data_IF_962931962268
#
_entry.id   IF_962931962268
#
_cell.length_a   1.000
_cell.length_b   1.000
_cell.length_c   1.000
_cell.angle_alpha   90.00
_cell.angle_beta   90.00
_cell.angle_gamma   90.00
#
_symmetry.space_group_name_H-M   'P 1'
#
loop_
_entity.id
_entity.type
_entity.pdbx_description
1 polymer ?
#
# COMPACT_ATOMS: atom_id res chain seq x y z
N UNK A 1 10.51 -5.08 0.09
CA UNK A 1 11.83 -6.20 0.70
C UNK A 1 10.90 -7.37 0.96
N UNK A 2 11.77 -8.63 0.48
CA UNK A 2 10.80 -10.16 0.36
C UNK A 2 10.72 -10.58 2.19
N UNK A 3 9.89 -10.82 2.49
CA UNK A 3 9.83 -11.82 3.91
C UNK A 3 10.18 -13.27 3.66
N UNK A 4 10.39 -14.03 2.12
CA UNK A 4 10.92 -14.93 2.43
C UNK A 4 12.14 -15.04 0.64
N UNK A 5 13.15 -15.74 1.05
CA UNK A 5 14.04 -15.12 0.28
C UNK A 5 14.04 -16.33 -1.35
N UNK A 6 14.33 -15.34 -2.35
CA UNK A 6 14.33 -15.83 -3.60
C UNK A 6 14.90 -17.20 -4.16
N UNK A 7 14.36 -18.55 -4.13
CA UNK A 7 14.75 -19.59 -5.05
C UNK A 7 13.18 -20.06 -5.74
N UNK A 8 13.37 -21.31 -6.37
CA UNK A 8 12.17 -22.15 -6.86
C UNK A 8 11.09 -22.18 -5.25
N UNK A 9 10.28 -22.10 -5.38
CA UNK A 9 9.58 -22.49 -4.33
C UNK A 9 9.84 -23.19 -3.35
N UNK A 10 10.45 -24.75 -3.47
CA UNK A 10 11.21 -25.98 -3.20
C UNK A 10 12.39 -25.62 -2.04
N UNK A 11 13.06 -24.54 -2.60
CA UNK A 11 14.53 -23.42 -2.01
C UNK A 11 14.39 -22.41 -1.46
N UNK A 12 12.84 -21.87 -1.65
CA UNK A 12 12.87 -20.50 -1.19
C UNK A 12 12.75 -20.87 0.41
N UNK A 13 13.40 -19.96 1.46
CA UNK A 13 13.28 -19.96 2.82
C UNK A 13 12.64 -18.45 3.39
N UNK A 14 12.06 -19.05 4.34
CA UNK A 14 11.99 -17.60 4.92
C UNK A 14 13.09 -17.00 5.64
N UNK A 15 13.10 -15.84 6.02
CA UNK A 15 13.85 -14.96 6.34
C UNK A 15 14.78 -15.25 7.58
N UNK A 16 15.63 -15.32 8.45
CA UNK A 16 15.94 -15.52 9.91
C UNK A 16 15.34 -14.39 10.83
N UNK A 17 15.38 -13.31 10.56
CA UNK A 17 14.63 -12.60 11.48
C UNK A 17 13.43 -12.38 11.71
N UNK A 18 12.01 -13.04 10.95
CA UNK A 18 11.14 -13.59 10.89
C UNK A 18 10.71 -14.55 11.56
N UNK A 19 11.44 -15.74 11.80
CA UNK A 19 11.85 -16.29 12.81
C UNK A 19 11.96 -16.16 14.01
N UNK A 20 12.61 -15.19 14.14
CA UNK A 20 12.95 -14.84 15.59
C UNK A 20 11.48 -13.76 15.88
N UNK A 21 11.33 -13.29 15.58
CA UNK A 21 10.16 -12.63 15.79
C UNK A 21 8.62 -13.22 15.59
N UNK A 22 8.55 -14.66 15.26
CA UNK A 22 7.95 -15.62 15.49
C UNK A 22 7.99 -16.38 16.69
N UNK A 23 9.33 -16.57 17.43
CA UNK A 23 9.42 -17.41 18.63
C UNK A 23 9.18 -16.42 19.52
N UNK A 24 9.42 -14.81 19.37
CA UNK A 24 9.39 -13.86 20.50
C UNK A 24 7.85 -13.74 20.28
N UNK A 25 6.89 -13.87 19.89
CA UNK A 25 5.79 -13.92 19.93
C UNK A 25 4.64 -15.46 20.05
N UNK A 26 5.51 -16.61 20.21
CA UNK A 26 4.81 -17.99 20.56
C UNK A 26 4.45 -18.29 19.45
N UNK A 27 5.29 -18.68 18.01
CA UNK A 27 5.13 -19.64 17.56
C UNK A 27 6.52 -19.92 16.81
N UNK A 28 5.79 -21.54 17.42
CA UNK A 28 6.82 -22.44 17.74
C UNK A 28 7.40 -22.61 15.91
N UNK A 29 8.69 -22.38 15.53
CA UNK A 29 9.12 -22.58 13.98
C UNK A 29 10.84 -23.01 14.31
N UNK A 30 10.82 -24.27 13.39
CA UNK A 30 12.13 -24.22 13.10
C UNK A 30 12.97 -23.82 12.14
N UNK A 31 14.16 -23.65 12.26
CA UNK A 31 15.27 -22.97 11.32
C UNK A 31 14.96 -23.60 10.19
N UNK A 32 14.18 -24.75 9.58
CA UNK A 32 14.25 -24.99 8.31
C UNK A 32 12.70 -24.99 7.64
N UNK A 33 11.61 -24.21 8.48
CA UNK A 33 10.34 -24.24 8.70
C UNK A 33 10.04 -23.83 6.80
N UNK A 34 9.36 -24.31 5.76
CA UNK A 34 8.81 -24.57 5.24
C UNK A 34 8.39 -22.58 4.92
N UNK A 35 8.38 -21.87 3.97
CA UNK A 35 7.31 -20.92 3.15
C UNK A 35 5.93 -20.92 4.13
N UNK A 36 5.41 -22.21 2.96
CA UNK A 36 4.03 -22.67 3.40
C UNK A 36 3.93 -22.94 4.70
N UNK A 37 4.39 -23.86 5.09
CA UNK A 37 3.97 -24.05 6.93
C UNK A 37 4.22 -22.58 7.78
N UNK A 38 4.91 -22.23 7.42
CA UNK A 38 5.13 -20.67 7.97
C UNK A 38 3.52 -19.86 7.89
N UNK A 39 3.75 -19.57 6.84
CA UNK A 39 1.90 -18.78 6.82
C UNK A 39 0.92 -19.74 7.31
N UNK A 40 1.19 -21.11 7.40
CA UNK A 40 -0.56 -21.14 7.83
C UNK A 40 -0.45 -21.23 9.60
N UNK A 41 0.90 -21.47 9.88
CA UNK A 41 1.32 -20.85 11.80
C UNK A 41 1.08 -19.77 11.75
N UNK A 42 1.22 -18.31 10.71
CA UNK A 42 0.97 -16.99 10.54
C UNK A 42 -0.67 -16.97 10.80
N UNK A 43 -1.22 -17.18 9.41
CA UNK A 43 -2.65 -17.70 9.56
C UNK A 43 -3.71 -17.98 10.55
N UNK A 44 -3.01 -18.74 11.17
CA UNK A 44 -3.73 -19.55 12.76
C UNK A 44 -3.61 -18.24 13.68
N UNK A 45 -2.14 -17.54 14.00
CA UNK A 45 -1.82 -17.02 14.85
C UNK A 45 -2.24 -15.44 14.77
N UNK A 46 -1.67 -14.81 13.59
CA UNK A 46 -1.54 -13.53 13.55
C UNK A 46 -2.87 -12.47 12.94
N UNK A 47 -2.84 -13.11 12.15
CA UNK A 47 -4.40 -12.81 10.76
C UNK A 47 -5.39 -12.63 11.53
N UNK A 48 -6.24 -11.30 11.57
CA UNK A 48 -7.73 -11.21 12.23
C UNK A 48 -8.57 -11.48 11.21
N UNK A 49 -9.03 -12.56 10.79
CA UNK A 49 -10.04 -12.84 9.93
C UNK A 49 -11.69 -11.79 10.04
N UNK A 50 -12.06 -10.98 8.97
CA UNK A 50 -13.28 -10.14 9.34
C UNK A 50 -13.48 -9.04 9.98
N UNK A 51 -11.65 -8.78 10.88
CA UNK A 51 -11.81 -7.77 11.03
C UNK A 51 -11.05 -6.54 9.90
N UNK A 52 -11.73 -5.20 9.93
CA UNK A 52 -11.10 -4.19 9.21
C UNK A 52 -9.65 -3.93 10.12
N UNK A 53 -8.60 -3.38 9.66
CA UNK A 53 -7.18 -2.60 10.34
C UNK A 53 -7.50 -2.12 11.43
N UNK A 54 -8.34 -0.87 11.50
CA UNK A 54 -8.35 0.15 12.01
C UNK A 54 -9.14 -0.09 13.42
N UNK A 55 -9.81 -1.96 13.19
CA UNK A 55 -10.27 -2.28 14.43
C UNK A 55 -9.73 -3.37 14.90
N UNK A 56 -8.46 -3.46 14.67
CA UNK A 56 -7.48 -4.04 15.29
C UNK A 56 -7.07 -3.62 16.96
N UNK A 57 -6.89 -3.68 17.80
CA UNK A 57 -6.90 -3.48 19.09
C UNK A 57 -5.98 -3.89 19.99
N UNK A 58 -4.99 -3.30 20.30
CA UNK A 58 -3.87 -3.84 21.68
C UNK A 58 -2.79 -3.42 21.67
N UNK A 59 -1.67 -3.28 22.68
CA UNK A 59 -0.80 -2.74 22.91
C UNK A 59 0.52 -1.82 21.55
N UNK A 60 0.81 -0.70 22.41
CA UNK A 60 1.75 -0.32 20.99
C UNK A 60 3.16 -1.50 20.63
N UNK A 61 3.93 -1.39 19.88
CA UNK A 61 4.88 -1.90 19.61
C UNK A 61 5.94 -1.49 20.66
N UNK A 62 6.95 -2.39 21.36
CA UNK A 62 8.21 -2.13 22.04
C UNK A 62 9.10 -1.24 21.66
N UNK A 63 10.29 -1.04 21.90
CA UNK A 63 11.23 -0.90 21.06
C UNK A 63 12.48 -2.12 20.51
N UNK A 64 12.26 -2.96 21.27
CA UNK A 64 12.50 -4.25 20.82
C UNK A 64 11.75 -4.93 19.58
N UNK A 65 10.53 -4.46 19.37
CA UNK A 65 9.98 -5.22 18.49
C UNK A 65 10.12 -4.06 17.42
N UNK A 66 10.63 -2.90 17.46
CA UNK A 66 10.55 -1.80 16.58
C UNK A 66 11.87 -2.03 15.73
N UNK A 67 12.67 -2.49 16.63
CA UNK A 67 14.07 -2.89 15.95
C UNK A 67 13.73 -4.18 14.91
N UNK A 68 13.39 -5.09 15.40
CA UNK A 68 13.11 -6.65 14.69
C UNK A 68 11.94 -5.93 13.57
N UNK A 69 11.30 -5.16 13.46
CA UNK A 69 10.23 -4.43 12.51
C UNK A 69 10.87 -3.59 11.81
N UNK A 70 12.37 -2.98 12.09
CA UNK A 70 12.66 -2.13 11.11
C UNK A 70 13.76 -3.07 10.12
N UNK A 71 14.49 -4.08 10.91
CA UNK A 71 15.39 -4.76 10.18
C UNK A 71 14.65 -5.99 8.87
N UNK A 72 13.29 -6.16 9.42
CA UNK A 72 12.30 -7.04 8.00
C UNK A 72 11.66 -5.83 7.53
N UNK A 73 12.40 -4.32 7.30
CA UNK A 73 12.04 -3.36 6.65
C UNK A 73 10.15 -3.16 6.18
N UNK A 74 9.78 -3.96 7.48
CA UNK A 74 8.52 -3.98 7.85
C UNK A 74 8.06 -2.17 8.31
N UNK A 75 9.04 -1.13 8.16
CA UNK A 75 8.39 -0.26 8.92
C UNK A 75 10.14 0.66 8.83
N UNK A 76 9.63 1.42 6.93
CA UNK A 76 10.61 2.03 6.79
C UNK A 76 10.55 3.92 6.98
N UNK A 77 11.57 4.59 7.55
CA UNK A 77 11.57 6.11 8.05
C UNK A 77 11.45 6.88 6.71
N UNK A 78 12.38 6.14 5.48
CA UNK A 78 12.76 7.30 4.51
C UNK A 78 11.83 6.54 3.13
N UNK A 79 11.44 7.18 2.29
CA UNK A 79 10.83 6.81 1.04
C UNK A 79 11.86 5.80 0.84
N UNK A 80 11.66 4.99 0.09
CA UNK A 80 12.76 4.45 -1.05
C UNK A 80 13.16 5.37 -2.19
N UNK A 81 13.99 5.94 -2.46
CA UNK A 81 14.85 6.48 -3.16
C UNK A 81 15.00 5.58 -4.44
N UNK A 82 14.45 5.30 -5.31
CA UNK A 82 14.92 4.32 -6.18
C UNK A 82 16.18 4.91 -7.30
N UNK A 83 16.97 4.82 -6.36
CA UNK A 83 18.47 5.36 -7.49
C UNK A 83 18.77 3.72 -7.67
N UNK A 84 18.73 3.58 -9.12
CA UNK A 84 18.88 2.22 -9.87
C UNK A 84 19.77 1.35 -8.97
N UNK A 85 19.95 0.12 -8.90
CA UNK A 85 20.80 -1.00 -8.37
C UNK A 85 21.61 -0.46 -8.64
N UNK A 86 22.94 -0.43 -7.79
CA UNK A 86 24.44 -0.36 -8.06
C UNK A 86 24.96 -1.29 -9.24
N UNK A 87 24.68 -1.91 -10.19
CA UNK A 87 25.17 -2.86 -10.93
C UNK A 87 25.46 -2.45 -11.95
N UNK A 88 24.78 -1.66 -12.80
CA UNK A 88 24.77 -0.74 -13.49
C UNK A 88 26.60 -0.43 -13.82
N UNK A 89 27.30 -0.53 -14.88
CA UNK A 89 28.54 0.07 -15.11
C UNK A 89 28.10 1.77 -14.88
N UNK A 90 29.31 2.48 -13.95
CA UNK A 90 28.75 3.59 -13.74
C UNK A 90 29.12 4.52 -14.85
N UNK A 91 27.84 5.25 -15.22
CA UNK A 91 28.24 6.76 -16.20
C UNK A 91 27.38 7.58 -15.44
N UNK A 92 26.09 7.50 -15.03
CA UNK A 92 25.53 8.11 -14.17
C UNK A 92 23.81 7.49 -13.22
N UNK A 93 23.79 7.50 -12.30
CA UNK A 93 21.74 6.97 -11.89
C UNK A 93 21.16 8.26 -12.97
N UNK A 94 20.48 6.89 -13.46
CA UNK A 94 19.27 8.27 -13.98
C UNK A 94 18.05 8.27 -12.91
N UNK A 95 17.39 9.37 -12.74
CA UNK A 95 16.42 9.28 -12.07
C UNK A 95 14.95 8.47 -12.87
N UNK A 96 14.51 7.66 -11.56
CA UNK A 96 13.02 7.40 -12.49
C UNK A 96 11.90 8.11 -12.83
N UNK A 97 11.83 8.00 -14.03
CA UNK A 97 10.44 8.84 -14.45
C UNK A 97 9.30 7.99 -14.31
N UNK A 98 8.18 8.46 -13.43
CA UNK A 98 6.97 7.56 -13.24
C UNK A 98 5.81 8.25 -13.98
N UNK A 99 5.18 7.29 -14.34
CA UNK A 99 4.17 7.52 -15.34
C UNK A 99 2.90 8.45 -14.71
N UNK A 100 2.40 7.88 -13.46
CA UNK A 100 1.31 8.23 -12.40
C UNK A 100 1.92 8.09 -11.16
N UNK A 101 1.11 8.11 -10.24
CA UNK A 101 1.07 8.08 -8.38
C UNK A 101 -0.35 7.04 -8.49
N UNK A 102 -0.58 6.23 -7.49
CA UNK A 102 -1.83 5.40 -7.62
C UNK A 102 -2.06 5.82 -5.41
N UNK A 103 -2.97 6.67 -5.17
CA UNK A 103 -3.41 7.18 -4.14
C UNK A 103 -4.01 5.64 -3.51
N UNK A 104 -4.05 4.62 -2.92
CA UNK A 104 -4.62 3.99 -2.75
C UNK A 104 -5.55 4.74 -1.03
N UNK A 105 -6.90 3.85 -1.23
CA UNK A 105 -7.93 4.50 -0.60
C UNK A 105 -7.58 3.72 1.16
N UNK A 106 -8.37 4.26 2.21
CA UNK A 106 -8.53 4.58 3.12
C UNK A 106 -9.44 5.21 4.53
N UNK A 107 -9.75 4.99 5.70
CA UNK A 107 -10.20 6.26 6.36
C UNK A 107 -9.56 7.36 5.79
N UNK A 108 -10.33 8.62 6.18
CA UNK A 108 -10.46 9.89 6.01
C UNK A 108 -8.73 10.62 6.63
N UNK A 109 -8.26 10.29 7.74
CA UNK A 109 -7.63 10.71 7.90
C UNK A 109 -6.35 10.17 7.80
N UNK A 110 -6.28 8.78 7.62
CA UNK A 110 -5.00 7.95 6.74
C UNK A 110 -4.92 8.61 4.97
N UNK A 111 -5.83 8.70 4.40
CA UNK A 111 -6.23 9.59 2.94
C UNK A 111 -5.21 11.04 3.26
N UNK A 112 -5.20 11.66 4.19
CA UNK A 112 -4.89 12.94 4.24
C UNK A 112 -3.61 12.93 4.72
N UNK A 113 -2.81 11.76 5.63
CA UNK A 113 -1.92 11.90 5.90
C UNK A 113 -0.53 11.19 4.81
N UNK A 114 -1.44 10.25 3.47
CA UNK A 114 -0.82 10.06 2.59
C UNK A 114 -0.55 10.91 1.76
N UNK A 115 -1.64 11.83 1.61
CA UNK A 115 -1.25 13.35 0.74
C UNK A 115 -0.28 14.03 1.26
N UNK A 116 -0.20 14.54 2.60
CA UNK A 116 0.69 15.15 3.16
C UNK A 116 2.27 14.59 3.25
N UNK A 117 2.58 13.11 3.31
CA UNK A 117 3.40 12.55 2.87
C UNK A 117 4.13 12.84 1.46
N UNK A 118 3.69 12.31 0.56
CA UNK A 118 4.12 12.81 -0.51
C UNK A 118 3.93 14.36 -1.01
N UNK A 119 3.00 14.98 -0.35
CA UNK A 119 3.68 16.85 -0.66
C UNK A 119 4.97 16.85 -0.10
N UNK A 120 5.58 16.09 0.83
CA UNK A 120 6.34 16.74 1.67
C UNK A 120 8.22 15.79 0.47
N UNK A 121 7.63 14.49 -0.46
CA UNK A 121 8.84 13.92 -0.89
C UNK A 121 8.45 14.44 -2.35
N UNK A 122 7.16 14.81 -2.84
CA UNK A 122 6.97 15.20 -4.37
C UNK A 122 8.49 16.11 -4.53
N UNK A 123 9.21 16.76 -4.51
CA UNK A 123 10.03 17.43 -4.96
C UNK A 123 10.54 16.62 -5.28
N UNK A 124 10.85 15.46 -4.96
CA UNK A 124 12.25 14.39 -4.97
C UNK A 124 12.18 13.11 -5.74
N UNK A 125 11.32 13.26 -6.59
CA UNK A 125 10.65 11.91 -7.59
C UNK A 125 10.34 13.08 -8.90
N UNK A 126 10.47 12.29 -10.02
CA UNK A 126 10.27 13.04 -11.16
C UNK A 126 9.10 12.59 -11.59
N UNK A 127 8.35 12.72 -12.49
CA UNK A 127 6.90 12.24 -13.48
C UNK A 127 7.10 13.05 -14.69
N UNK A 128 6.27 12.17 -15.31
CA UNK A 128 5.99 12.55 -16.80
C UNK A 128 5.39 13.76 -16.30
N UNK A 129 5.38 14.59 -17.69
CA UNK A 129 4.76 16.01 -18.06
C UNK A 129 3.34 16.10 -17.39
N UNK A 130 2.66 14.72 -18.13
CA UNK A 130 1.13 14.77 -18.43
C UNK A 130 0.25 13.55 -17.30
N UNK A 131 1.71 13.75 -16.02
CA UNK A 131 1.16 12.20 -14.98
C UNK A 131 -0.14 12.73 -14.08
N UNK A 132 -0.48 11.93 -13.99
CA UNK A 132 -2.24 11.88 -12.62
C UNK A 132 -1.92 11.13 -11.70
N UNK A 133 -2.79 11.27 -10.67
CA UNK A 133 -3.07 10.59 -9.75
C UNK A 133 -4.38 10.23 -9.53
N UNK A 134 -3.93 8.47 -9.51
CA UNK A 134 -5.25 7.60 -9.44
C UNK A 134 -5.25 7.62 -8.36
N UNK A 135 -6.63 8.06 -7.87
CA UNK A 135 -7.36 7.97 -6.57
C UNK A 135 -8.14 6.37 -6.22
N UNK A 136 -7.33 5.51 -5.80
CA UNK A 136 -8.22 4.41 -5.64
C UNK A 136 -9.49 4.39 -4.51
N UNK A 137 -10.81 4.84 -5.01
CA UNK A 137 -11.64 4.73 -3.93
C UNK A 137 -12.82 3.29 -4.28
N UNK A 138 -13.04 3.36 -2.80
CA UNK A 138 -14.45 2.12 -3.22
C UNK A 138 -16.23 2.55 -2.88
N UNK A 139 -16.80 2.08 -3.41
CA UNK A 139 -18.24 2.26 -2.93
C UNK A 139 -18.44 1.99 -1.37
N UNK A 140 -17.10 1.66 -0.65
CA UNK A 140 -17.61 1.83 0.73
C UNK A 140 -18.15 2.33 1.37
N UNK A 141 -19.26 2.54 2.35
CA UNK A 141 -19.98 3.35 2.88
C UNK A 141 -18.88 3.92 4.04
N UNK A 142 -19.15 5.81 4.19
CA UNK A 142 -18.34 6.31 4.96
C UNK A 142 -18.77 5.65 7.04
N UNK A 143 -17.45 5.44 7.48
CA UNK A 143 -17.33 5.56 8.81
C UNK A 143 -18.17 6.73 9.48
N UNK A 144 -19.39 6.68 10.35
CA UNK A 144 -19.87 7.59 10.57
C UNK A 144 -19.15 8.67 11.82
N UNK A 145 -18.36 7.78 12.87
CA UNK A 145 -17.66 8.66 13.28
C UNK A 145 -16.18 9.26 13.17
N UNK A 146 -15.66 8.09 12.06
CA UNK A 146 -14.19 8.86 11.64
C UNK A 146 -14.23 9.91 10.50
N UNK A 147 -15.16 9.60 9.91
CA UNK A 147 -15.73 10.19 8.62
C UNK A 147 -17.41 10.98 8.48
N UNK A 148 -16.84 11.36 9.31
CA UNK A 148 -18.31 12.55 10.11
C UNK A 148 -18.20 13.48 9.37
N UNK A 149 -19.37 14.21 8.75
CA UNK A 149 -19.14 15.74 8.25
C UNK A 149 -18.20 16.71 9.21
N UNK A 150 -18.19 16.71 10.21
CA UNK A 150 -17.22 17.47 11.23
C UNK A 150 -16.03 17.41 11.12
N UNK A 151 -15.33 15.88 11.25
CA UNK A 151 -14.11 15.38 10.61
C UNK A 151 -13.47 15.72 9.37
N UNK A 152 -14.58 15.81 8.21
CA UNK A 152 -14.16 15.81 6.42
C UNK A 152 -14.11 17.46 6.64
N UNK A 153 -14.88 18.39 7.40
CA UNK A 153 -14.82 19.82 6.86
C UNK A 153 -13.67 19.92 8.37
N UNK A 154 -12.62 19.39 9.22
CA UNK A 154 -11.88 20.40 10.10
C UNK A 154 -10.56 19.73 9.29
N UNK A 155 -9.73 20.73 9.46
CA UNK A 155 -8.03 20.69 8.71
C UNK A 155 -7.38 19.10 9.59
N UNK A 156 -6.74 18.75 8.84
CA UNK A 156 -5.55 18.38 9.58
C UNK A 156 -4.28 18.12 9.04
N UNK A 157 -3.31 18.05 9.04
CA UNK A 157 -1.80 17.87 8.82
C UNK A 157 -2.02 18.57 7.22
N UNK A 158 -2.41 18.33 6.32
CA UNK A 158 -2.90 19.06 5.06
C UNK A 158 -4.02 20.16 5.42
N UNK A 159 -3.57 21.68 5.28
CA UNK A 159 -4.53 22.78 4.99
C UNK A 159 -5.58 22.34 3.70
N UNK A 160 -6.68 23.27 4.22
CA UNK A 160 -7.49 23.10 3.20
C UNK A 160 -6.79 24.65 2.21
N UNK A 161 -7.41 24.96 0.82
CA UNK A 161 -6.85 25.36 0.05
C UNK A 161 -7.71 26.48 0.29
N UNK A 162 -6.92 28.29 0.37
CA UNK A 162 -7.73 29.30 0.73
C UNK A 162 -9.23 29.53 0.33
N UNK A 163 -9.99 30.15 0.45
CA UNK A 163 -11.11 30.29 0.37
C UNK A 163 -12.30 28.84 0.18
N UNK A 164 -11.62 27.65 0.60
CA UNK A 164 -12.48 26.22 0.45
C UNK A 164 -13.93 26.45 1.56
N UNK A 165 -14.75 26.15 1.35
CA UNK A 165 -16.01 25.91 1.90
C UNK A 165 -16.78 24.73 1.94
N UNK A 166 -17.34 23.93 2.75
CA UNK A 166 -17.93 22.90 2.51
C UNK A 166 -19.06 22.76 1.79
N UNK A 167 -19.63 21.64 0.77
CA UNK A 167 -20.39 22.03 -0.31
C UNK A 167 -21.54 21.42 0.62
N UNK A 168 -22.53 21.46 0.06
CA UNK A 168 -24.27 20.65 0.74
C UNK A 168 -23.91 19.78 0.56
N UNK A 169 -23.73 18.99 -0.30
CA UNK A 169 -23.63 17.12 -0.39
C UNK A 169 -22.47 17.10 -0.29
N UNK A 170 -22.33 16.43 0.94
CA UNK A 170 -20.96 15.55 1.62
C UNK A 170 -20.68 14.25 0.63
N UNK A 171 -19.88 13.95 1.04
CA UNK A 171 -19.45 12.37 0.24
C UNK A 171 -20.02 11.38 1.29
N UNK A 172 -20.57 10.62 0.35
CA UNK A 172 -21.17 9.29 1.32
C UNK A 172 -20.29 7.56 0.98
N UNK A 173 -19.27 7.86 0.18
CA UNK A 173 -18.44 6.72 0.12
C UNK A 173 -17.15 7.19 0.25
N UNK A 174 -16.34 5.85 -0.10
CA UNK A 174 -14.69 6.41 0.34
C UNK A 174 -14.01 6.56 -1.13
N UNK A 175 -14.65 6.33 -2.50
CA UNK A 175 -14.26 7.32 -3.15
C UNK A 175 -15.11 8.33 -3.16
N UNK A 176 -15.86 8.98 -3.19
CA UNK A 176 -16.12 10.69 -3.01
C UNK A 176 -15.86 11.29 -2.29
N UNK A 177 -15.15 10.20 -0.97
CA UNK A 177 -14.64 10.68 0.32
C UNK A 177 -12.71 11.56 -0.19
N UNK A 178 -12.21 9.96 -0.92
CA UNK A 178 -10.65 10.57 -1.28
C UNK A 178 -11.09 11.88 -2.90
N UNK A 179 -11.62 11.90 -3.04
CA UNK A 179 -11.97 13.11 -4.04
C UNK A 179 -12.02 14.06 -3.89
N UNK A 180 -13.00 14.44 -2.17
CA UNK A 180 -13.38 15.12 -1.89
C UNK A 180 -12.16 16.23 -0.91
N UNK A 181 -11.21 14.71 -0.02
CA UNK A 181 -9.95 15.20 0.05
C UNK A 181 -9.10 15.91 -0.68
N UNK A 182 -9.18 15.19 -1.83
CA UNK A 182 -7.99 15.77 -3.33
C UNK A 182 -8.68 17.17 -3.24
N UNK A 183 -9.94 17.24 -3.63
CA UNK A 183 -10.50 18.86 -3.93
C UNK A 183 -10.44 19.83 -3.18
N UNK A 184 -10.12 19.72 -1.24
CA UNK A 184 -10.00 20.86 -0.36
C UNK A 184 -8.74 20.95 0.24
N UNK A 185 -8.31 19.80 -0.39
CA UNK A 185 -6.51 19.76 0.13
C UNK A 185 -5.38 21.26 -0.49
N UNK A 186 -4.72 21.88 -0.02
CA UNK A 186 -4.20 22.19 -0.75
C UNK A 186 -2.22 22.23 -1.69
N UNK A 187 -3.15 21.05 -2.64
CA UNK A 187 -2.40 20.70 -3.41
C UNK A 187 -1.52 21.56 -4.53
N UNK A 188 -0.41 21.52 -5.06
CA UNK A 188 0.05 22.22 -6.51
C UNK A 188 -0.78 22.16 -7.52
N UNK A 189 -1.71 23.26 -8.08
CA UNK A 189 -2.50 23.50 -9.29
C UNK A 189 -1.94 22.55 -10.52
N UNK A 190 -1.14 22.04 -10.63
CA UNK A 190 -0.46 21.01 -11.76
C UNK A 190 -0.61 19.99 -11.46
N UNK A 191 -1.35 19.59 -10.45
CA UNK A 191 -1.27 18.01 -10.23
C UNK A 191 -2.96 18.08 -10.40
N UNK A 192 -2.92 16.52 -11.28
CA UNK A 192 -4.17 15.94 -11.42
C UNK A 192 -4.51 15.37 -11.31
N UNK A 193 -5.66 14.73 -11.50
CA UNK A 193 -6.20 13.38 -10.67
C UNK A 193 -7.30 12.89 -11.47
N UNK A 194 -7.32 11.70 -11.16
CA UNK A 194 -8.48 10.78 -11.89
C UNK A 194 -9.24 9.85 -11.11
N UNK A 195 -10.02 9.94 -10.53
CA UNK A 195 -11.20 9.30 -9.39
C UNK A 195 -11.44 7.76 -10.07
N UNK A 196 -10.87 6.52 -9.79
CA UNK A 196 -11.43 5.40 -10.03
C UNK A 196 -12.09 4.89 -8.99
N UNK A 197 -13.39 5.21 -9.31
CA UNK A 197 -14.43 4.69 -8.00
C UNK A 197 -14.91 3.15 -8.62
N UNK A 198 -14.40 2.48 -7.72
CA UNK A 198 -14.92 0.60 -7.73
C UNK A 198 -16.10 0.47 -7.22
N UNK A 199 -17.08 -0.38 -8.05
CA UNK A 199 -18.53 -0.43 -7.12
C UNK A 199 -18.65 -1.68 -6.03
N UNK A 200 -19.09 -2.65 -5.00
CA UNK A 200 -19.36 -2.96 -4.58
C UNK A 200 -19.23 -4.83 -4.88
N UNK A 201 -18.51 -5.08 -5.10
CA UNK A 201 -18.49 -6.87 -5.05
C UNK A 201 -18.94 -7.49 -4.80
N UNK A 202 -19.95 -8.51 -5.51
CA UNK A 202 -20.61 -9.64 -5.40
C UNK A 202 -19.75 -10.63 -4.64
N UNK A 203 -20.81 -11.48 -3.99
CA UNK A 203 -20.15 -12.46 -2.61
C UNK A 203 -20.54 -13.80 -3.17
N UNK A 204 -20.60 -14.87 -3.19
CA UNK A 204 -20.71 -15.97 -3.37
C UNK A 204 -21.90 -16.91 -2.98
N UNK A 205 -22.75 -16.18 -1.91
CA UNK A 205 -23.48 -15.74 -0.81
C UNK A 205 -24.91 -15.26 -1.58
N UNK A 206 -24.54 -14.36 -2.63
CA UNK A 206 -25.29 -13.73 -3.59
C UNK A 206 -25.44 -12.14 -2.79
N UNK A 207 -24.84 -11.92 -1.28
CA UNK A 207 -24.54 -10.66 -1.20
C UNK A 207 -23.69 -9.91 -1.68
N UNK A 208 -23.72 -8.08 -1.28
CA UNK A 208 -22.19 -7.61 -1.79
C UNK A 208 -21.36 -7.64 -0.27
N UNK A 209 -20.40 -7.30 -0.82
CA UNK A 209 -18.77 -6.41 -0.27
C UNK A 209 -18.60 -5.40 -1.06
N UNK A 210 -17.88 -4.62 0.08
CA UNK A 210 -16.80 -2.85 -0.05
C UNK A 210 -15.46 -4.09 -1.00
N UNK A 211 -14.80 -3.70 -2.06
CA UNK A 211 -13.93 -4.06 -3.00
C UNK A 211 -12.80 -3.47 -2.13
N UNK A 212 -12.11 -4.54 -2.03
CA UNK A 212 -10.52 -4.12 -1.72
C UNK A 212 -9.50 -3.48 -2.63
N UNK A 213 -8.15 -3.60 -2.45
CA UNK A 213 -7.09 -3.19 -2.93
C UNK A 213 -7.49 -3.08 -4.18
N UNK A 214 -7.26 -4.91 -4.02
CA UNK A 214 -6.55 -5.74 -5.56
C UNK A 214 -8.28 -5.83 -6.63
N UNK A 215 -9.43 -4.93 -6.07
CA UNK A 215 -10.67 -4.98 -6.92
C UNK A 215 -10.61 -3.92 -7.46
N UNK A 216 -9.85 -2.77 -6.71
CA UNK A 216 -9.84 -1.41 -7.16
C UNK A 216 -8.64 -1.50 -8.04
N UNK A 217 -7.54 -2.32 -8.48
CA UNK A 217 -6.17 -2.43 -9.00
C UNK A 217 -6.97 -3.17 -10.52
N UNK A 218 -7.34 -3.98 -10.42
CA UNK A 218 -8.38 -4.54 -11.22
C UNK A 218 -9.15 -3.76 -12.56
N UNK A 219 -9.92 -2.81 -11.71
CA UNK A 219 -10.87 -1.48 -12.55
C UNK A 219 -9.67 -0.72 -12.94
N UNK A 220 -8.95 -0.05 -12.29
CA UNK A 220 -8.17 0.86 -12.87
C UNK A 220 -7.14 0.26 -14.04
N UNK A 221 -6.96 -0.39 -14.32
CA UNK A 221 -5.99 -1.28 -15.41
C UNK A 221 -7.16 -1.27 -16.42
N UNK A 222 -8.31 -2.33 -16.02
CA UNK A 222 -9.36 -2.73 -17.05
C UNK A 222 -10.09 -1.44 -17.87
N UNK A 223 -10.44 -0.36 -16.66
CA UNK A 223 -11.50 0.63 -17.36
C UNK A 223 -10.56 2.10 -17.57
N UNK A 224 -9.54 2.51 -16.77
CA UNK A 224 -8.71 3.60 -16.92
C UNK A 224 -7.71 3.25 -18.04
N UNK A 225 -7.25 1.73 -18.33
CA UNK A 225 -6.11 1.76 -19.35
C UNK A 225 -5.18 2.56 -19.19
N UNK A 226 -4.05 2.36 -17.80
CA UNK A 226 -2.85 3.29 -17.72
C UNK A 226 -1.88 2.64 -18.52
N UNK A 227 -1.12 3.75 -19.47
CA UNK A 227 0.21 3.84 -19.70
C UNK A 227 1.44 2.60 -19.09
N UNK A 228 1.62 1.47 -19.73
CA UNK A 228 3.03 0.93 -18.89
C UNK A 228 3.69 2.08 -19.24
N UNK A 229 4.85 1.62 -17.56
CA UNK A 229 5.89 2.35 -17.17
C UNK A 229 6.10 1.99 -15.49
N UNK A 230 6.47 2.90 -15.07
CA UNK A 230 6.93 3.19 -13.33
C UNK A 230 5.23 3.79 -12.56
N UNK A 231 4.78 3.61 -11.65
CA UNK A 231 4.29 3.94 -11.22
C UNK A 231 4.28 4.03 -9.60
N UNK A 232 4.04 5.27 -8.99
CA UNK A 232 4.14 4.99 -7.50
C UNK A 232 2.63 4.79 -6.90
N UNK A 233 3.00 3.70 -5.60
CA UNK A 233 2.29 3.22 -5.00
C UNK A 233 1.87 4.00 -3.79
N UNK A 234 0.96 4.77 -3.74
CA UNK A 234 1.05 5.80 -2.14
C UNK A 234 0.31 4.96 -1.03
N UNK A 235 1.22 4.36 -0.15
CA UNK A 235 0.14 3.83 1.47
C UNK A 235 0.67 4.24 2.48
N UNK A 236 0.35 3.64 3.92
CA UNK A 236 1.23 4.41 5.05
C UNK A 236 1.42 3.05 5.71
N UNK A 237 2.83 2.91 6.34
CA UNK A 237 3.14 2.25 7.02
C UNK A 237 2.10 1.75 8.31
N UNK A 238 2.52 0.09 8.69
CA UNK A 238 3.30 -0.55 7.74
C UNK A 238 2.69 -1.17 6.32
N UNK A 239 1.65 -1.04 5.79
CA UNK A 239 0.95 -1.55 4.68
C UNK A 239 1.52 -1.26 3.15
N UNK A 240 2.38 -0.69 3.22
CA UNK A 240 3.17 -0.23 1.99
C UNK A 240 3.78 -1.77 1.28
N UNK A 241 4.43 -2.28 1.73
CA UNK A 241 5.05 -3.67 0.88
C UNK A 241 3.45 -4.50 0.50
N UNK A 242 2.66 -5.06 1.24
CA UNK A 242 1.90 -5.64 1.47
C UNK A 242 0.82 -5.25 0.13
N UNK A 243 0.28 -3.78 0.38
CA UNK A 243 -0.07 -3.25 -0.81
C UNK A 243 0.59 -3.18 -1.57
N UNK A 244 1.49 -3.24 -2.00
CA UNK A 244 2.47 -2.93 -3.26
C UNK A 244 1.92 -4.15 -3.97
N UNK A 245 2.20 -5.13 -3.43
CA UNK A 245 2.19 -6.67 -3.45
C UNK A 245 0.58 -7.15 -4.34
N UNK A 246 -0.62 -6.95 -3.41
CA UNK A 246 -2.08 -7.04 -3.93
C UNK A 246 -1.97 -6.45 -5.55
N UNK A 247 -1.50 -4.80 -5.46
CA UNK A 247 -1.75 -4.27 -6.84
C UNK A 247 -1.08 -5.07 -8.04
N UNK A 248 0.33 -5.52 -7.84
CA UNK A 248 1.03 -6.22 -8.91
C UNK A 248 0.41 -7.70 -9.30
N UNK A 249 -0.07 -8.12 -7.90
CA UNK A 249 -0.83 -9.62 -8.02
C UNK A 249 -2.50 -9.28 -9.10
N UNK A 250 -3.10 -8.47 -8.45
CA UNK A 250 -4.29 -7.63 -9.33
C UNK A 250 -3.99 -7.11 -10.74
N UNK A 251 -2.73 -6.72 -11.05
CA UNK A 251 -2.61 -6.67 -12.21
C UNK A 251 -2.08 -7.83 -13.13
N UNK A 252 -1.43 -8.78 -12.72
CA UNK A 252 -1.17 -10.00 -13.25
C UNK A 252 -2.91 -10.64 -13.70
N UNK A 253 -3.21 -10.50 -12.33
CA UNK A 253 -4.75 -11.34 -13.07
C UNK A 253 -5.40 -10.73 -14.24
N UNK A 254 -4.99 -9.60 -14.37
CA UNK A 254 -5.61 -8.92 -15.57
C UNK A 254 -4.48 -8.98 -16.83
N UNK A 255 -3.60 -9.94 -16.73
CA UNK A 255 -3.17 -10.12 -17.84
C UNK A 255 -1.87 -9.33 -18.29
N UNK A 256 -1.58 -8.00 -17.18
CA UNK A 256 -0.34 -6.57 -17.34
C UNK A 256 0.60 -7.50 -17.00
N UNK A 257 1.85 -7.16 -17.82
CA UNK A 257 3.23 -7.60 -17.57
C UNK A 257 4.13 -6.94 -17.18
N UNK A 258 3.64 -6.73 -15.26
CA UNK A 258 4.61 -6.73 -14.14
C UNK A 258 5.65 -7.28 -13.93
N UNK A 259 6.59 -6.59 -13.73
CA UNK A 259 8.25 -6.31 -13.63
C UNK A 259 8.23 -6.10 -12.34
N UNK A 260 9.03 -6.80 -11.31
CA UNK A 260 9.77 -6.54 -10.28
C UNK A 260 10.51 -5.94 -10.37
N UNK A 261 10.88 -4.08 -9.15
CA UNK A 261 11.49 -3.66 -9.43
C UNK A 261 12.78 -3.86 -9.18
N UNK A 262 13.17 -5.23 -8.57
CA UNK A 262 14.62 -5.80 -8.42
C UNK A 262 14.94 -7.19 -9.67
N UNK A 263 13.96 -6.82 -10.42
CA UNK A 263 14.36 -7.98 -11.84
C UNK A 263 14.90 -7.05 -12.97
N UNK A 264 16.61 -7.41 -13.24
CA UNK A 264 17.55 -6.16 -13.93
C UNK A 264 17.19 -5.87 -15.26
N UNK A 265 16.15 -6.69 -15.69
CA UNK A 265 16.28 -6.30 -17.19
C UNK A 265 15.19 -5.08 -17.51
N UNK A 266 15.26 -4.04 -17.64
CA UNK A 266 14.58 -2.90 -18.07
C UNK A 266 15.01 -2.35 -18.91
N UNK A 267 13.94 -3.27 -20.21
CA UNK A 267 14.08 -3.54 -22.14
C UNK A 267 12.80 -3.66 -22.07
N UNK A 268 11.11 -3.51 -21.49
CA UNK A 268 10.03 -4.16 -21.96
C UNK A 268 8.82 -3.52 -21.57
N UNK A 269 7.59 -3.32 -22.38
CA UNK A 269 6.73 -2.60 -22.31
C UNK A 269 5.92 -3.68 -21.10
N UNK A 270 5.64 -3.12 -19.65
CA UNK A 270 5.82 -3.37 -18.27
C UNK A 270 5.63 -1.94 -17.37
N UNK A 271 4.26 -3.19 -16.20
CA UNK A 271 4.37 -2.29 -15.58
C UNK A 271 5.36 -2.38 -14.51
N UNK A 272 5.92 -0.94 -13.85
CA UNK A 272 6.45 -1.53 -12.21
C UNK A 272 6.12 -0.12 -11.33
N UNK A 273 5.83 -1.26 -10.20
CA UNK A 273 4.93 -0.22 -9.14
C UNK A 273 6.03 -0.60 -7.84
N UNK A 274 6.09 1.08 -7.55
CA UNK A 274 7.12 1.09 -6.38
C UNK A 274 6.09 2.17 -5.42
N UNK A 275 6.23 1.34 -4.31
CA UNK A 275 5.68 1.52 -3.67
C UNK A 275 6.05 2.87 -2.03
N UNK A 276 5.63 3.48 -1.67
CA UNK A 276 6.06 4.49 -0.61
C UNK A 276 5.02 4.65 0.20
N UNK A 277 5.64 5.23 1.37
CA UNK A 277 4.88 5.77 2.35
C UNK A 277 5.71 5.84 3.85
N UNK A 278 5.02 7.27 4.55
CA UNK A 278 6.50 7.57 5.49
C UNK A 278 5.31 7.18 6.83
N UNK A 279 6.28 6.74 7.85
CA UNK A 279 6.12 6.40 9.21
C UNK A 279 5.12 8.04 9.85
N UNK A 280 4.23 8.29 9.76
CA UNK A 280 3.10 9.57 10.29
C UNK A 280 3.19 9.38 11.88
N UNK A 281 3.41 8.30 12.37
CA UNK A 281 3.41 7.57 13.27
C UNK A 281 3.26 6.21 14.12
N UNK A 282 4.41 5.67 14.95
CA UNK A 282 4.06 4.04 15.23
C UNK A 282 3.14 3.86 16.13
N UNK A 283 2.19 4.63 16.18
CA UNK A 283 0.88 4.56 17.05
C UNK A 283 -0.08 3.44 16.81
N UNK A 284 0.12 2.58 15.84
CA UNK A 284 -0.73 1.29 15.65
C UNK A 284 -0.21 0.18 16.78
N UNK A 285 -1.47 -0.57 16.61
CA UNK A 285 -1.03 -1.68 17.82
C UNK A 285 -0.27 -2.77 17.37
N UNK A 286 0.82 -3.45 17.96
CA UNK A 286 1.67 -4.44 17.37
C UNK A 286 0.40 -5.42 16.80
N UNK A 287 -0.05 -6.45 17.09
CA UNK A 287 -1.39 -6.69 16.37
C UNK A 287 -1.37 -6.25 15.16
N UNK A 288 -1.14 -5.29 14.91
CA UNK A 288 -1.96 -4.85 13.26
C UNK A 288 -0.52 -4.81 12.19
N UNK A 289 0.67 -4.74 12.91
CA UNK A 289 2.28 -5.05 11.85
C UNK A 289 2.20 -6.54 12.24
N UNK A 290 2.07 -7.61 12.91
CA UNK A 290 1.94 -9.03 12.71
C UNK A 290 0.93 -9.24 11.87
N UNK A 291 -0.44 -8.81 11.50
CA UNK A 291 -1.20 -9.37 10.99
C UNK A 291 -0.36 -9.19 9.54
N UNK A 292 -0.18 -7.85 9.58
CA UNK A 292 0.26 -7.09 8.06
C UNK A 292 1.10 -8.04 7.96
N UNK A 293 2.37 -8.43 8.35
CA UNK A 293 3.26 -9.60 8.55
C UNK A 293 2.62 -10.72 7.47
N UNK A 294 1.33 -11.45 8.35
CA UNK A 294 1.19 -12.61 8.07
C UNK A 294 0.41 -12.57 6.41
N UNK A 295 -0.19 -11.46 6.13
CA UNK A 295 -0.73 -11.14 4.82
C UNK A 295 0.42 -10.66 3.75
N UNK A 296 1.67 -10.42 4.13
CA UNK A 296 2.30 -9.98 3.28
C UNK A 296 3.14 -11.57 2.82
N UNK A 297 3.39 -12.02 3.87
CA UNK A 297 4.01 -13.61 3.49
C UNK A 297 2.59 -14.64 2.30
N UNK A 298 1.62 -14.87 3.28
CA UNK A 298 1.00 -14.96 2.20
C UNK A 298 0.55 -14.43 0.30
N UNK A 299 0.68 -13.19 0.24
CA UNK A 299 0.72 -12.53 -1.18
C UNK A 299 2.27 -12.68 -1.87
N UNK A 300 3.56 -12.94 -0.93
CA UNK A 300 4.51 -13.31 -1.49
C UNK A 300 4.42 -14.71 -2.18
N UNK A 301 3.81 -15.71 -1.16
CA UNK A 301 3.27 -16.74 -1.81
C UNK A 301 2.32 -17.86 -3.06
N UNK A 302 1.86 -15.98 -2.86
CA UNK A 302 0.83 -16.65 -4.10
C UNK A 302 1.02 -15.59 -5.08
N UNK A 303 2.29 -14.76 -5.44
CA UNK A 303 2.92 -14.64 -6.39
C UNK A 303 4.71 -15.13 -7.12
N UNK A 304 4.44 -16.21 -5.92
CA UNK A 304 5.74 -17.17 -6.56
C UNK A 304 5.36 -18.23 -8.09
N UNK A 305 6.50 -18.34 -8.82
CA UNK A 305 5.77 -18.90 -10.07
C UNK A 305 6.04 -20.59 -9.96
#
# INVERSE_FOLDING_TARGET
MRLIQNGPLQNSRPVPKLLVLCRKYGIDVPDDVSPKDLNDRLQQKWFKEGYLRFQIKGEPPKDDDLALLRELDCIDEVPPFLEFPPEYPPSEPRPVIYEGMVLLGALRPRVVSRLQDFTTFAPRVDFQRDWKAYLFGGARPLDPVKESREVLCTPAELPFKEGWTAPERMPTTEAEMMEFTWQQSQLPPEWKYELVNTPLQPKTDGGTRPPNTGDTAKEWFTKHKPRPGFYLVLSNQPFVEYQNLVVERALRECGAPVQSVFQHSFGGEGFVMCACGLISSLTLPLATYLDNIARQVYEELQAAP
#
